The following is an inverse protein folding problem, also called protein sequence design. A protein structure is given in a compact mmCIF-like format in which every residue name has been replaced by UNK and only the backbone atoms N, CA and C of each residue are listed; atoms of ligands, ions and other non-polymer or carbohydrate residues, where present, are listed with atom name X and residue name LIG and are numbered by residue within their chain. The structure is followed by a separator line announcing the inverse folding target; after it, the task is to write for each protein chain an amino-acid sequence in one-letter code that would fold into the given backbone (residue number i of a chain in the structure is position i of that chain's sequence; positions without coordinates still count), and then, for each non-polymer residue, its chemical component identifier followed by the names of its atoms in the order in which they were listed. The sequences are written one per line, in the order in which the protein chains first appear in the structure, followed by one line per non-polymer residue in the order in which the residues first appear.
data_IF_106408273853
#
_entry.id   IF_106408273853
#
_cell.length_a   1.000
_cell.length_b   1.000
_cell.length_c   1.000
_cell.angle_alpha   90.00
_cell.angle_beta   90.00
_cell.angle_gamma   90.00
#
_symmetry.space_group_name_H-M   'P 1'
#
loop_
_entity.id
_entity.type
_entity.pdbx_description
1 polymer ?
#
# COMPACT_ATOMS: atom_id res chain seq x y z
N UNK A 1 -4.79 25.04 11.32
CA UNK A 1 -3.98 23.63 10.96
C UNK A 1 -5.23 22.99 10.17
N UNK A 2 -4.81 22.63 8.70
CA UNK A 2 -5.99 21.64 7.80
C UNK A 2 -5.21 20.35 8.32
N UNK A 3 -6.09 19.34 8.74
CA UNK A 3 -6.05 17.86 9.23
C UNK A 3 -5.60 17.26 7.59
N UNK A 4 -5.53 17.67 6.51
CA UNK A 4 -5.24 17.20 5.44
C UNK A 4 -3.58 17.59 5.03
N UNK A 5 -3.06 18.77 6.18
CA UNK A 5 -1.44 18.53 6.42
C UNK A 5 -0.82 18.48 7.75
N UNK A 6 -1.46 17.64 7.95
CA UNK A 6 -0.88 16.58 9.36
C UNK A 6 0.34 15.51 8.45
N UNK A 7 0.90 15.51 9.08
CA UNK A 7 2.20 14.75 8.38
C UNK A 7 1.75 12.68 8.72
N UNK A 8 2.44 12.31 7.97
CA UNK A 8 1.92 10.65 8.49
C UNK A 8 2.35 10.13 9.29
N UNK A 9 3.68 10.10 8.79
CA UNK A 9 4.70 9.65 8.68
C UNK A 9 5.97 10.12 9.96
N UNK A 10 6.25 9.47 11.19
CA UNK A 10 7.23 10.37 12.06
C UNK A 10 8.66 10.54 11.49
N UNK A 11 9.27 9.50 10.76
CA UNK A 11 10.48 9.85 10.05
C UNK A 11 10.48 10.66 8.81
N UNK A 12 9.92 11.47 8.48
CA UNK A 12 9.71 12.40 7.07
C UNK A 12 8.65 13.29 7.11
N UNK A 13 8.83 14.73 6.21
CA UNK A 13 7.82 15.62 6.78
C UNK A 13 6.75 15.43 5.29
N UNK A 14 6.31 14.18 5.38
CA UNK A 14 5.62 13.66 4.36
C UNK A 14 3.84 13.88 4.99
N UNK A 15 3.05 14.82 4.38
CA UNK A 15 1.64 15.20 4.86
C UNK A 15 0.96 14.55 4.44
N UNK A 16 -0.46 14.15 4.67
CA UNK A 16 -1.11 13.32 4.34
C UNK A 16 -2.35 14.07 2.72
N UNK A 17 -2.27 14.99 2.50
CA UNK A 17 -2.22 15.39 1.43
C UNK A 17 -1.49 15.04 -0.09
N UNK A 18 0.04 15.20 0.38
CA UNK A 18 1.17 14.70 -0.44
C UNK A 18 0.95 12.89 -0.72
N UNK A 19 0.57 12.07 0.54
CA UNK A 19 0.42 10.99 0.72
C UNK A 19 -0.54 10.44 -0.43
N UNK A 20 -1.65 11.00 -0.38
CA UNK A 20 -2.87 10.82 -0.84
C UNK A 20 -2.39 11.42 -2.54
N UNK A 21 -2.06 12.29 -2.84
CA UNK A 21 -1.48 12.89 -4.40
C UNK A 21 -0.52 11.41 -4.90
N UNK A 22 0.20 11.32 -3.89
CA UNK A 22 1.03 10.05 -4.69
C UNK A 22 0.17 8.66 -4.71
N UNK A 23 -0.66 8.35 -3.80
CA UNK A 23 -1.14 6.93 -3.76
C UNK A 23 -2.75 6.98 -4.77
N UNK A 24 -3.12 8.51 -4.79
CA UNK A 24 -4.39 8.26 -6.17
C UNK A 24 -3.78 8.19 -7.35
N UNK A 25 -2.76 7.92 -7.56
CA UNK A 25 -2.25 7.29 -9.56
C UNK A 25 -1.32 6.42 -9.25
N UNK A 26 -1.46 4.94 -9.59
CA UNK A 26 -0.89 3.90 -9.45
C UNK A 26 0.49 4.17 -10.53
N UNK A 27 0.45 5.03 -11.52
CA UNK A 27 1.47 5.58 -12.66
C UNK A 27 2.07 6.63 -11.90
N UNK A 28 2.20 7.21 -10.25
CA UNK A 28 3.08 8.12 -10.24
C UNK A 28 4.14 7.00 -9.76
N UNK A 29 5.75 7.79 -10.00
CA UNK A 29 6.65 6.63 -9.89
C UNK A 29 7.48 6.25 -8.38
N UNK A 30 6.41 7.16 -7.11
CA UNK A 30 6.67 6.77 -5.78
C UNK A 30 5.33 5.81 -5.68
N UNK A 31 4.80 5.72 -5.93
CA UNK A 31 3.66 4.85 -5.55
C UNK A 31 4.05 3.63 -4.88
N UNK A 32 4.49 2.66 -5.45
CA UNK A 32 5.47 1.49 -5.18
C UNK A 32 6.10 1.36 -3.71
N UNK A 33 6.74 2.48 -3.66
CA UNK A 33 7.16 2.74 -2.49
C UNK A 33 6.42 3.36 -1.26
N UNK A 34 5.44 4.21 -1.50
CA UNK A 34 5.01 4.67 -0.36
C UNK A 34 3.57 3.20 -0.15
N UNK A 35 3.23 3.04 -1.01
CA UNK A 35 2.30 1.52 -1.16
C UNK A 35 2.80 0.81 0.09
N UNK A 36 3.94 0.23 -0.41
CA UNK A 36 4.46 -0.61 0.43
C UNK A 36 4.92 0.06 2.58
N UNK A 37 5.31 0.75 1.89
CA UNK A 37 5.69 1.58 3.46
C UNK A 37 4.26 2.03 4.27
N UNK A 38 3.64 2.44 3.83
CA UNK A 38 1.89 2.53 4.14
C UNK A 38 1.70 1.22 4.93
N UNK A 39 1.46 -0.10 4.16
CA UNK A 39 1.85 -1.84 4.03
C UNK A 39 2.65 -2.09 5.79
N UNK A 40 3.56 -1.59 5.64
CA UNK A 40 4.64 -1.86 6.63
C UNK A 40 4.29 -1.21 8.26
N UNK A 41 3.79 0.06 8.17
CA UNK A 41 3.60 1.16 9.45
C UNK A 41 2.21 0.77 9.72
N UNK A 42 1.31 0.86 8.95
CA UNK A 42 -0.32 0.96 9.02
C UNK A 42 -1.03 -0.30 9.90
N UNK A 43 -1.53 -0.58 10.74
CA UNK A 43 -2.64 -1.05 11.16
C UNK A 43 -3.69 -1.59 9.29
N UNK A 44 -4.24 -2.67 9.31
CA UNK A 44 -5.34 -3.23 7.87
C UNK A 44 -6.19 -2.08 7.95
N UNK A 45 -7.06 -1.13 8.95
CA UNK A 45 -8.42 -0.55 8.71
C UNK A 45 -7.72 1.10 8.10
N UNK A 46 -6.41 0.87 8.53
CA UNK A 46 -6.15 2.32 8.00
C UNK A 46 -5.48 2.83 6.52
N UNK A 47 -4.99 0.78 6.51
CA UNK A 47 -4.06 1.16 5.59
C UNK A 47 -5.08 1.40 4.00
N UNK A 48 -6.40 0.91 4.14
CA UNK A 48 -7.40 0.62 2.86
C UNK A 48 -7.86 1.96 3.11
N UNK A 49 -7.60 2.88 3.92
CA UNK A 49 -7.94 4.54 3.42
C UNK A 49 -7.41 5.11 2.69
N UNK A 50 -5.96 4.57 1.99
CA UNK A 50 -4.91 5.10 1.10
C UNK A 50 -5.01 4.51 -0.10
N UNK A 51 -5.47 2.45 0.00
CA UNK A 51 -4.84 2.01 -1.15
C UNK A 51 -6.03 1.01 -1.12
N UNK A 52 -6.29 0.88 -2.57
CA UNK A 52 -7.07 -0.30 -3.31
C UNK A 52 -6.44 -1.72 -2.72
N UNK A 53 -7.26 -2.97 -2.41
CA UNK A 53 -6.73 -3.89 -2.54
C UNK A 53 -6.29 -4.61 -4.03
N UNK A 54 -7.30 -4.44 -4.92
CA UNK A 54 -7.12 -4.33 -6.24
C UNK A 54 -5.96 -3.78 -6.49
N UNK A 55 -5.50 -2.77 -6.69
CA UNK A 55 -4.21 -2.00 -7.11
C UNK A 55 -2.97 -2.50 -6.45
N UNK A 56 -2.99 -2.93 -5.16
CA UNK A 56 -2.21 -3.29 -4.61
C UNK A 56 -1.60 -5.01 -5.44
N UNK A 57 -2.75 -5.95 -5.52
CA UNK A 57 -2.58 -6.87 -6.03
C UNK A 57 -1.84 -6.62 -7.51
N UNK A 58 -2.27 -5.68 -8.24
CA UNK A 58 -1.81 -5.59 -9.61
C UNK A 58 -0.29 -4.81 -9.74
N UNK A 59 -0.54 -4.45 -8.79
CA UNK A 59 1.13 -3.98 -8.37
C UNK A 59 2.19 -4.07 -7.86
N UNK A 60 1.82 -5.66 -7.27
CA UNK A 60 2.50 -6.44 -6.42
C UNK A 60 3.71 -6.45 -6.55
N UNK A 61 4.32 -7.24 -7.81
CA UNK A 61 5.56 -6.89 -8.12
C UNK A 61 6.48 -5.61 -7.76
N UNK A 62 6.19 -4.51 -7.88
CA UNK A 62 6.35 -3.09 -8.16
C UNK A 62 7.26 -2.79 -6.33
N UNK A 63 5.82 -3.19 -6.08
CA UNK A 63 5.98 -2.55 -3.59
C UNK A 63 6.52 -3.57 -3.39
N UNK A 64 6.44 -5.00 -3.65
CA UNK A 64 7.05 -5.90 -2.37
C UNK A 64 8.17 -6.16 -2.25
N UNK A 65 9.29 -5.37 -3.19
CA UNK A 65 10.35 -5.12 -2.44
C UNK A 65 10.13 -3.77 -1.39
N UNK A 66 9.52 -3.14 -1.00
CA UNK A 66 9.47 -2.22 -0.07
C UNK A 66 8.97 -2.40 1.68
N UNK A 67 8.28 -3.76 1.31
CA UNK A 67 7.61 -4.54 2.61
C UNK A 67 7.92 -5.03 3.84
N UNK A 68 9.56 -5.28 3.12
CA UNK A 68 10.36 -6.38 4.09
C UNK A 68 9.76 -6.93 5.08
N UNK A 69 10.30 -6.99 6.47
CA UNK A 69 9.91 -8.34 7.41
C UNK A 69 8.09 -8.67 7.15
N UNK A 70 7.37 -7.49 6.68
CA UNK A 70 6.06 -7.96 6.48
C UNK A 70 5.50 -8.32 5.58
N UNK A 71 6.44 -8.89 4.63
CA UNK A 71 5.92 -9.39 3.14
C UNK A 71 5.20 -10.81 3.08
N UNK A 72 5.72 -11.30 4.31
CA UNK A 72 4.76 -13.07 4.58
C UNK A 72 3.77 -12.76 4.85
N UNK A 73 3.49 -11.58 5.52
CA UNK A 73 1.82 -11.68 6.02
C UNK A 73 0.94 -11.34 5.17
N UNK A 74 1.63 -10.33 4.39
CA UNK A 74 0.47 -9.71 2.74
C UNK A 74 0.69 -10.78 2.20
N UNK A 75 1.81 -11.27 1.59
CA UNK A 75 1.43 -12.23 1.01
C UNK A 75 0.60 -13.49 1.07
N UNK A 76 0.39 -14.20 2.68
CA UNK A 76 -0.27 -14.69 2.97
C UNK A 76 -2.15 -13.96 2.47
N UNK A 77 -2.44 -13.13 3.04
CA UNK A 77 -3.35 -12.18 2.86
C UNK A 77 -4.02 -12.33 1.67
N UNK A 78 -3.44 -11.95 0.70
CA UNK A 78 -3.41 -11.89 -0.55
C UNK A 78 -3.73 -13.18 -1.15
N UNK A 79 -2.74 -13.62 -0.93
CA UNK A 79 -3.21 -15.76 -1.28
C UNK A 79 -4.36 -15.84 -1.50
N UNK A 80 -4.93 -15.59 -0.09
CA UNK A 80 -6.24 -15.62 0.76
C UNK A 80 -7.66 -14.99 0.21
N UNK A 81 -6.86 -13.54 0.11
CA UNK A 81 -8.25 -12.61 -0.92
C UNK A 81 -8.66 -13.42 -2.42
N UNK A 82 -7.22 -13.97 -2.64
CA UNK A 82 -7.69 -14.31 -4.41
C UNK A 82 -7.97 -15.69 -4.14
N UNK A 83 -8.23 -16.87 -3.46
CA UNK A 83 -8.69 -17.97 -3.12
C UNK A 83 -9.89 -17.69 -3.16
N UNK A 84 -10.46 -17.21 -2.16
CA UNK A 84 -11.68 -16.60 -2.01
C UNK A 84 -12.76 -15.60 -3.15
N UNK A 85 -11.88 -15.02 -3.95
CA UNK A 85 -12.33 -13.97 -5.13
C UNK A 85 -12.47 -12.48 -4.67
N UNK A 86 -11.83 -12.29 -3.60
CA UNK A 86 -12.23 -11.09 -3.14
C UNK A 86 -11.35 -9.67 -3.99
N UNK A 87 -10.04 -10.15 -4.53
CA UNK A 87 -8.97 -9.44 -5.18
C UNK A 87 -8.65 -10.86 -6.10
N UNK A 88 -8.54 -9.62 -7.77
CA UNK A 88 -8.03 -10.74 -8.59
C UNK A 88 -6.69 -10.28 -8.98
N UNK A 89 -5.96 -11.04 -9.08
CA UNK A 89 -4.61 -11.55 -9.48
C UNK A 89 -3.48 -12.29 -11.15
N UNK A 90 -3.50 -11.01 -11.60
CA UNK A 90 -2.56 -11.61 -12.99
C UNK A 90 -1.19 -12.06 -12.65
N UNK A 91 -0.34 -11.68 -11.25
CA UNK A 91 0.83 -11.69 -11.18
C UNK A 91 0.92 -12.38 -9.44
N UNK A 92 1.95 -13.04 -9.87
CA UNK A 92 2.16 -13.95 -8.81
C UNK A 92 2.53 -13.44 -7.23
N UNK A 93 1.62 -13.33 -6.30
CA UNK A 93 2.02 -12.77 -4.83
C UNK A 93 3.06 -13.48 -3.97
N UNK A 94 3.54 -14.89 -4.40
CA UNK A 94 4.60 -15.44 -3.96
C UNK A 94 5.86 -14.47 -3.54
#
# INVERSE_FOLDING_TARGET
MDSRDEVVFWDEPMTRRQLREILGSTAHPQWAYYAGKILREFRPDRVWSYLSPQEVADRWPDLRRYLGRSRPLWSLLFAKWIEFGYVRSSAPIA
#
